data_IF_336843253635
#
_entry.id   IF_336843253635
#
_cell.length_a   1.000
_cell.length_b   1.000
_cell.length_c   1.000
_cell.angle_alpha   90.00
_cell.angle_beta   90.00
_cell.angle_gamma   90.00
#
_symmetry.space_group_name_H-M   'P 1'
#
loop_
_entity.id
_entity.type
_entity.pdbx_description
1 polymer ?
#
# COMPACT_ATOMS: atom_id res chain seq x y z
N UNK A 1 15.35 -58.49 -19.40
CA UNK A 1 15.12 -57.60 -20.06
C UNK A 1 13.69 -56.94 -19.98
N UNK A 2 13.30 -55.93 -19.38
CA UNK A 2 12.56 -54.75 -19.46
C UNK A 2 11.64 -54.54 -18.44
N UNK A 3 11.74 -53.82 -17.82
CA UNK A 3 11.57 -52.21 -17.96
C UNK A 3 11.83 -51.66 -16.87
N UNK A 4 12.60 -50.42 -16.86
CA UNK A 4 13.05 -49.30 -15.39
C UNK A 4 11.49 -48.23 -15.50
N UNK A 5 10.86 -48.74 -14.52
CA UNK A 5 9.76 -47.72 -13.86
C UNK A 5 9.54 -47.99 -12.75
N UNK A 6 10.03 -47.40 -12.17
CA UNK A 6 10.20 -46.21 -10.74
C UNK A 6 10.68 -44.89 -9.93
N UNK A 7 11.28 -44.94 -11.19
CA UNK A 7 12.01 -43.50 -10.83
C UNK A 7 11.38 -42.26 -11.61
N UNK A 8 10.03 -41.69 -11.33
CA UNK A 8 9.18 -40.98 -11.18
C UNK A 8 7.64 -41.26 -9.93
N UNK A 9 8.26 -41.15 -8.80
CA UNK A 9 7.52 -40.50 -7.78
C UNK A 9 7.24 -39.00 -7.79
N UNK A 10 7.15 -38.23 -8.90
CA UNK A 10 6.03 -37.47 -8.73
C UNK A 10 6.85 -36.39 -7.69
N UNK A 11 7.88 -35.94 -8.50
CA UNK A 11 8.32 -34.36 -8.34
C UNK A 11 6.89 -33.34 -8.79
N UNK A 12 5.82 -33.21 -8.16
CA UNK A 12 4.84 -32.34 -8.87
C UNK A 12 4.10 -32.30 -7.02
N UNK A 13 4.32 -31.22 -6.36
CA UNK A 13 3.79 -30.56 -5.86
C UNK A 13 4.45 -29.15 -4.87
N UNK A 14 5.55 -28.95 -5.38
CA UNK A 14 6.32 -27.79 -4.70
C UNK A 14 5.45 -27.01 -5.66
N UNK A 15 4.33 -26.38 -6.29
CA UNK A 15 4.15 -25.42 -6.81
C UNK A 15 4.38 -24.07 -5.48
N UNK A 16 5.56 -23.34 -6.64
CA UNK A 16 6.28 -22.21 -6.01
C UNK A 16 5.08 -21.40 -5.50
N UNK A 17 4.48 -21.15 -4.20
CA UNK A 17 4.00 -20.33 -3.33
C UNK A 17 5.40 -19.26 -3.57
N UNK A 18 5.16 -17.80 -4.29
CA UNK A 18 6.35 -17.02 -4.67
C UNK A 18 5.98 -15.77 -3.44
N UNK A 19 6.46 -16.27 -1.99
CA UNK A 19 6.10 -14.61 -1.44
C UNK A 19 7.12 -13.77 -1.98
N UNK A 20 8.07 -13.76 -3.00
CA UNK A 20 8.85 -12.61 -3.24
C UNK A 20 8.75 -11.63 -4.00
N UNK A 21 7.22 -12.15 -4.96
CA UNK A 21 6.93 -10.96 -5.41
C UNK A 21 6.02 -10.17 -4.82
N UNK A 22 5.41 -10.57 -3.55
CA UNK A 22 4.72 -9.65 -2.87
C UNK A 22 5.68 -8.80 -2.25
N UNK A 23 7.01 -9.73 -1.66
CA UNK A 23 8.04 -8.68 -0.66
C UNK A 23 8.53 -7.78 -1.52
N UNK A 24 9.18 -8.01 -2.97
CA UNK A 24 9.40 -6.84 -4.01
C UNK A 24 8.38 -5.61 -4.19
N UNK A 25 7.25 -5.84 -3.83
CA UNK A 25 6.28 -4.74 -4.11
C UNK A 25 6.10 -3.90 -2.70
N UNK A 26 5.90 -4.60 -1.90
CA UNK A 26 6.29 -4.26 -0.06
C UNK A 26 7.63 -3.20 -0.17
N UNK A 27 8.70 -3.53 -0.61
CA UNK A 27 9.85 -2.62 -0.57
C UNK A 27 9.82 -1.48 -1.30
N UNK A 28 8.85 -1.68 -2.57
CA UNK A 28 8.69 -0.54 -4.05
C UNK A 28 8.10 0.51 -3.20
N UNK A 29 6.54 0.17 -2.16
CA UNK A 29 5.59 0.58 -1.60
C UNK A 29 5.93 1.89 -0.68
N UNK A 30 7.02 0.94 0.44
CA UNK A 30 7.33 1.82 1.00
C UNK A 30 8.48 2.68 0.93
N UNK A 31 9.61 2.20 0.08
CA UNK A 31 10.41 3.48 -0.62
C UNK A 31 9.31 4.82 -1.46
N UNK A 32 8.45 4.53 -2.35
CA UNK A 32 7.43 6.10 -2.63
C UNK A 32 7.04 6.06 -1.81
N UNK A 33 6.31 5.73 -0.68
CA UNK A 33 5.71 6.48 0.42
C UNK A 33 6.81 7.42 1.09
N UNK A 34 7.83 6.80 1.58
CA UNK A 34 9.07 7.39 2.40
C UNK A 34 9.43 8.46 1.83
N UNK A 35 9.87 8.52 0.24
CA UNK A 35 10.26 9.93 -0.41
C UNK A 35 8.93 10.68 -0.48
N UNK A 36 7.86 10.48 -0.92
CA UNK A 36 6.97 11.36 -0.90
C UNK A 36 7.01 12.15 0.61
N UNK A 37 7.07 11.27 1.67
CA UNK A 37 6.84 12.17 3.30
C UNK A 37 8.10 12.70 3.13
N UNK A 38 9.33 12.26 3.13
CA UNK A 38 10.86 13.00 3.15
C UNK A 38 10.75 14.53 2.06
N UNK A 39 10.04 14.51 0.96
CA UNK A 39 9.58 15.77 0.32
C UNK A 39 9.06 16.69 0.75
N UNK A 40 7.73 16.12 1.68
CA UNK A 40 6.35 17.39 2.30
C UNK A 40 7.72 17.91 3.64
N UNK A 41 8.18 16.77 4.41
CA UNK A 41 9.02 17.04 5.51
C UNK A 41 9.92 18.24 4.91
N UNK A 42 10.37 18.32 3.71
CA UNK A 42 11.09 19.25 3.46
C UNK A 42 10.52 20.64 2.81
N UNK A 43 9.46 20.51 2.76
CA UNK A 43 8.62 21.80 1.97
C UNK A 43 8.19 21.48 1.02
N UNK A 44 8.08 20.63 0.10
CA UNK A 44 7.12 20.69 -0.61
C UNK A 44 6.25 20.25 -0.35
N UNK A 45 4.86 21.13 -1.06
CA UNK A 45 3.16 20.91 -1.31
C UNK A 45 3.06 19.44 -1.07
N UNK A 46 1.95 19.22 -0.20
CA UNK A 46 1.40 17.05 -0.66
C UNK A 46 0.47 17.35 -2.34
N UNK A 47 -0.23 18.70 -2.55
CA UNK A 47 -1.18 18.78 -3.72
C UNK A 47 -0.30 18.71 -5.18
N UNK A 48 1.12 18.83 -5.10
CA UNK A 48 2.13 18.72 -6.22
C UNK A 48 2.20 17.94 -6.53
N UNK A 49 1.55 16.40 -6.05
CA UNK A 49 2.13 15.17 -5.89
C UNK A 49 0.49 14.44 -6.73
N UNK A 50 1.53 13.71 -7.59
CA UNK A 50 0.34 12.59 -8.25
C UNK A 50 0.13 11.36 -8.11
N UNK A 51 -1.52 10.70 -7.83
CA UNK A 51 -1.33 9.53 -7.29
C UNK A 51 -0.60 8.22 -8.33
N UNK A 52 -0.84 8.80 -9.44
CA UNK A 52 -0.52 7.38 -10.41
C UNK A 52 0.84 7.89 -11.15
N UNK A 53 1.63 8.59 -10.50
CA UNK A 53 3.00 8.62 -10.72
C UNK A 53 3.69 7.50 -10.09
N UNK A 54 3.06 6.81 -9.23
CA UNK A 54 3.16 5.48 -8.14
C UNK A 54 2.32 4.60 -8.57
N UNK A 55 2.81 3.16 -8.85
CA UNK A 55 2.52 1.92 -8.98
C UNK A 55 2.77 1.08 -7.51
N UNK A 56 1.81 0.63 -6.79
CA UNK A 56 0.22 1.05 -6.76
C UNK A 56 0.45 2.77 -6.38
N UNK A 57 -0.37 3.22 -6.78
CA UNK A 57 -1.31 4.52 -6.86
C UNK A 57 -0.91 5.02 -5.20
N UNK A 58 0.46 6.27 -5.06
CA UNK A 58 -0.37 6.92 -3.74
C UNK A 58 -1.76 8.05 -3.59
N UNK A 59 -1.64 8.11 -2.14
CA UNK A 59 -2.34 8.93 -1.35
C UNK A 59 -2.56 9.90 -0.79
N UNK A 60 -2.65 11.07 -0.17
CA UNK A 60 -2.15 11.96 0.80
C UNK A 60 -3.81 12.47 1.62
N UNK A 61 -3.73 12.24 3.08
CA UNK A 61 -4.63 12.62 3.77
C UNK A 61 -4.31 13.28 4.64
N UNK A 62 -5.39 14.55 5.18
CA UNK A 62 -5.48 15.21 6.14
C UNK A 62 -5.95 14.14 7.55
N UNK A 63 -5.39 14.66 9.16
CA UNK A 63 -5.88 14.18 10.09
C UNK A 63 -7.34 13.70 10.31
N UNK A 64 -7.89 14.71 9.48
CA UNK A 64 -9.60 14.71 9.43
C UNK A 64 -10.21 14.24 8.66
N UNK A 65 -9.48 13.22 7.85
CA UNK A 65 -10.16 12.38 6.54
C UNK A 65 -10.02 12.99 5.38
N UNK A 66 -9.70 14.23 5.41
CA UNK A 66 -9.69 14.99 3.84
C UNK A 66 -8.57 14.09 2.94
N UNK A 67 -8.87 13.85 1.56
CA UNK A 67 -8.22 13.51 0.82
C UNK A 67 -7.25 14.36 -0.16
N UNK A 68 -5.99 14.67 0.29
CA UNK A 68 -5.41 16.14 -0.07
C UNK A 68 -5.10 15.41 -2.39
N UNK A 69 -4.65 14.16 -2.00
CA UNK A 69 -4.16 13.30 -3.25
C UNK A 69 -5.01 11.67 -3.46
N UNK A 70 -5.43 11.65 -4.33
CA UNK A 70 -5.93 10.43 -4.60
C UNK A 70 -6.35 10.28 -6.11
N UNK A 71 -6.85 9.02 -6.61
CA UNK A 71 -6.73 9.19 -8.04
C UNK A 71 -8.15 9.69 -8.13
N UNK A 72 -9.16 9.54 -7.93
CA UNK A 72 -10.79 9.99 -7.67
C UNK A 72 -11.38 10.37 -6.96
N UNK A 73 -10.78 11.13 -5.55
CA UNK A 73 -11.59 10.91 -4.31
C UNK A 73 -11.07 13.18 -3.86
N UNK A 74 -10.25 13.26 -3.96
CA UNK A 74 -9.35 13.96 -3.77
C UNK A 74 -10.32 15.01 -3.41
N UNK A 75 -10.23 15.37 -2.21
CA UNK A 75 -11.75 16.61 -1.39
C UNK A 75 -12.36 16.08 -1.01
N UNK A 76 -12.99 14.46 -1.15
CA UNK A 76 -13.61 13.86 -0.15
C UNK A 76 -13.31 13.69 1.66
N UNK A 77 -13.72 13.09 2.25
CA UNK A 77 -13.63 12.69 3.43
C UNK A 77 -13.90 11.50 3.32
N UNK A 78 -12.79 10.56 4.11
CA UNK A 78 -12.70 9.19 3.88
C UNK A 78 -13.54 8.88 5.33
N UNK A 79 -13.33 10.15 6.33
CA UNK A 79 -14.40 9.51 7.86
C UNK A 79 -15.37 9.74 7.40
N UNK A 80 -16.17 10.20 6.31
CA UNK A 80 -17.54 9.86 6.10
C UNK A 80 -17.93 9.21 4.81
N UNK A 81 -16.91 8.94 4.04
CA UNK A 81 -17.18 7.86 2.72
C UNK A 81 -17.14 6.31 3.10
N UNK A 82 -16.02 6.32 3.99
CA UNK A 82 -15.55 4.86 4.45
C UNK A 82 -15.15 4.76 5.84
N UNK A 83 -15.70 4.94 6.98
CA UNK A 83 -15.35 4.76 8.16
C UNK A 83 -14.12 4.28 8.42
N UNK A 84 -14.29 2.93 8.04
CA UNK A 84 -13.50 1.57 8.65
C UNK A 84 -12.13 1.89 8.01
N UNK A 85 -11.98 2.35 6.68
CA UNK A 85 -10.69 2.90 6.56
C UNK A 85 -10.19 4.22 6.72
N UNK A 86 -10.93 5.11 7.19
CA UNK A 86 -10.22 5.95 7.92
C UNK A 86 -9.41 5.78 8.99
N UNK A 87 -10.26 5.17 9.86
CA UNK A 87 -9.67 4.21 10.80
C UNK A 87 -8.50 3.77 11.10
N UNK A 88 -8.56 2.87 9.56
CA UNK A 88 -7.00 1.63 9.79
C UNK A 88 -6.19 2.40 9.50
N UNK A 89 -6.17 4.26 8.29
CA UNK A 89 -5.21 5.09 8.08
C UNK A 89 -4.72 5.49 9.26
N UNK A 90 -5.91 6.11 9.72
CA UNK A 90 -5.09 6.36 11.71
C UNK A 90 -4.04 5.85 12.55
N UNK A 91 -4.26 4.34 11.97
CA UNK A 91 -2.85 3.77 12.39
C UNK A 91 -1.43 4.37 11.98
N UNK A 92 -1.44 4.90 11.10
CA UNK A 92 -0.18 5.55 10.32
C UNK A 92 0.55 6.41 11.80
N UNK A 93 2.31 6.15 11.37
CA UNK A 93 2.96 6.76 12.57
C UNK A 93 4.09 6.94 11.85
N UNK A 94 5.05 8.16 12.53
CA UNK A 94 6.19 8.95 11.53
C UNK A 94 7.39 8.09 11.31
N UNK A 95 7.17 6.32 11.45
CA UNK A 95 8.01 5.65 11.34
C UNK A 95 7.85 4.48 9.89
N UNK A 96 6.51 4.94 10.12
CA UNK A 96 5.05 3.85 9.12
C UNK A 96 4.70 3.06 9.49
N UNK A 97 3.60 2.34 9.56
CA UNK A 97 3.37 1.24 9.64
C UNK A 97 2.35 0.37 8.53
N UNK A 98 2.26 -0.59 7.90
CA UNK A 98 0.98 -1.94 7.26
C UNK A 98 -0.29 -1.58 7.99
N UNK A 99 -1.30 -1.38 7.52
CA UNK A 99 -2.27 -1.46 7.62
C UNK A 99 -3.60 -2.24 6.81
N UNK A 100 -4.17 -2.65 7.14
CA UNK A 100 -4.76 -3.67 6.56
C UNK A 100 -6.69 -3.29 6.75
N UNK A 101 -7.49 -3.15 5.72
CA UNK A 101 -8.28 -3.26 5.48
C UNK A 101 -9.48 -3.23 4.42
N UNK A 102 -10.62 -3.59 4.04
CA UNK A 102 -11.78 -4.00 3.37
C UNK A 102 -11.51 -2.29 2.29
N UNK A 103 -11.21 -2.47 1.09
CA UNK A 103 -11.63 -1.62 0.13
C UNK A 103 -12.36 -1.84 -1.46
N UNK A 104 -13.43 -1.99 -1.42
CA UNK A 104 -14.67 -2.04 -3.10
C UNK A 104 -14.60 -3.76 -2.22
N UNK A 105 -14.81 -4.42 -1.39
CA UNK A 105 -14.75 -5.34 -1.37
C UNK A 105 -13.66 -6.72 -1.71
N UNK A 106 -12.26 -6.02 -1.62
CA UNK A 106 -11.28 -6.65 -1.85
C UNK A 106 -10.52 -6.27 -0.32
N UNK A 107 -9.96 -7.30 0.12
CA UNK A 107 -8.79 -7.11 0.94
C UNK A 107 -7.67 -5.85 0.75
N UNK A 108 -7.01 -5.22 1.45
CA UNK A 108 -6.15 -4.02 0.79
C UNK A 108 -5.13 -3.46 1.87
N UNK A 109 -3.84 -4.06 1.67
CA UNK A 109 -3.03 -3.63 2.49
C UNK A 109 -2.06 -2.39 2.13
N UNK A 110 -1.76 -1.63 3.39
CA UNK A 110 -1.55 -0.27 2.34
C UNK A 110 -0.46 -0.10 3.29
N UNK A 111 0.83 0.35 3.23
CA UNK A 111 1.93 1.10 4.03
C UNK A 111 1.36 2.80 3.75
N UNK A 112 1.43 2.89 5.53
CA UNK A 112 1.58 4.31 5.82
C UNK A 112 2.18 5.32 6.65
N UNK A 113 2.32 5.98 6.25
CA UNK A 113 3.53 7.13 7.34
C UNK A 113 3.03 8.48 7.63
N UNK A 114 2.88 8.83 8.61
CA UNK A 114 2.50 10.14 9.13
C UNK A 114 4.19 11.39 8.62
N UNK A 115 3.64 12.38 8.52
CA UNK A 115 4.60 13.35 7.95
C UNK A 115 4.89 14.17 9.06
N UNK A 116 6.27 15.17 9.52
CA UNK A 116 5.75 16.20 10.69
C UNK A 116 4.88 16.93 10.49
N UNK A 117 3.91 17.45 9.17
CA UNK A 117 2.72 18.22 9.18
C UNK A 117 1.60 17.78 9.72
N UNK A 118 1.55 16.36 10.08
CA UNK A 118 0.49 15.27 10.49
C UNK A 118 -0.64 15.09 9.02
N UNK A 119 -0.04 15.33 7.98
CA UNK A 119 -0.54 14.36 7.01
C UNK A 119 0.06 12.79 7.07
N UNK A 120 -0.72 12.37 6.39
CA UNK A 120 -0.66 10.67 6.12
C UNK A 120 -0.85 10.31 4.94
N UNK A 121 0.43 9.99 4.61
CA UNK A 121 0.84 9.39 2.57
C UNK A 121 1.02 7.84 3.51
N UNK A 122 -0.06 7.24 2.32
CA UNK A 122 0.48 5.86 1.52
C UNK A 122 -0.07 5.50 0.26
N UNK A 123 0.68 4.12 0.39
CA UNK A 123 0.58 3.59 -0.88
C UNK A 123 0.25 2.24 -0.52
N UNK A 124 -0.87 0.96 -1.51
CA UNK A 124 -0.98 -0.36 -1.08
C UNK A 124 -1.30 -0.71 -2.21
N UNK A 125 -1.49 -2.45 -2.08
CA UNK A 125 -2.18 -3.45 -3.19
C UNK A 125 -3.43 -4.03 -2.52
N UNK A 126 -4.10 -4.61 -3.11
CA UNK A 126 -5.24 -5.47 -3.31
C UNK A 126 -5.08 -6.80 -3.55
N UNK A 127 -5.76 -7.76 -2.71
CA UNK A 127 -6.18 -9.24 -3.22
C UNK A 127 -6.99 -9.62 -4.66
#
# INVERSE_FOLDING_TARGET
MKRFYSVLLVLCLIIVCSPSVFAADREAIQKNVDGIVDEINKGKTADSFKANDYNPYAFIMEKNGVLVVHPSLTGDSLKEKAPPVYEALLKSTSTGAWVDYVWKEKQKHSYVRTTTSGLIVGSGYSE
#
